data_IF_635305299783
#
_entry.id   IF_635305299783
#
_cell.length_a   1.000
_cell.length_b   1.000
_cell.length_c   1.000
_cell.angle_alpha   90.00
_cell.angle_beta   90.00
_cell.angle_gamma   90.00
#
_symmetry.space_group_name_H-M   'P 1'
#
loop_
_entity.id
_entity.type
_entity.pdbx_description
1 polymer ?
#
# COMPACT_ATOMS: atom_id res chain seq x y z
N UNK A 1 2.84 20.70 21.12
CA UNK A 1 2.50 19.74 20.21
C UNK A 1 2.71 18.10 20.83
N UNK A 2 2.25 18.33 22.14
CA UNK A 2 2.53 16.73 22.99
C UNK A 2 1.15 15.92 23.04
N UNK A 3 -0.20 16.68 22.55
CA UNK A 3 -1.30 15.70 22.74
C UNK A 3 -2.14 15.02 21.89
N UNK A 4 -1.07 14.98 20.95
CA UNK A 4 -1.55 13.13 20.06
C UNK A 4 -0.14 12.24 20.67
N UNK A 5 1.23 12.61 21.08
CA UNK A 5 1.88 11.43 21.22
C UNK A 5 1.94 11.01 22.65
N UNK A 6 1.17 11.85 24.10
CA UNK A 6 0.67 11.04 24.81
C UNK A 6 -0.14 9.84 24.67
N UNK A 7 -1.01 10.22 23.78
CA UNK A 7 -2.38 8.65 23.32
C UNK A 7 -1.60 8.12 22.39
N UNK A 8 -1.03 8.52 21.19
CA UNK A 8 -0.08 7.47 20.48
C UNK A 8 0.96 6.22 21.97
N UNK A 9 1.21 6.51 22.71
CA UNK A 9 2.15 6.03 23.71
C UNK A 9 1.00 4.93 24.98
N UNK A 10 -0.05 5.36 25.27
CA UNK A 10 -1.16 4.52 25.86
C UNK A 10 -1.83 3.69 25.23
N UNK A 11 -1.34 3.57 23.63
CA UNK A 11 -2.08 2.84 22.77
C UNK A 11 -1.48 1.33 22.21
N UNK A 12 -0.52 1.61 22.21
CA UNK A 12 0.36 0.61 22.02
C UNK A 12 0.99 -0.31 22.61
N UNK A 13 0.87 -0.91 23.04
CA UNK A 13 0.76 -2.80 24.09
C UNK A 13 1.79 -3.90 23.57
N UNK A 14 2.39 -2.81 22.10
CA UNK A 14 3.51 -3.57 21.47
C UNK A 14 4.50 -3.31 21.72
N UNK A 15 5.78 -3.68 22.76
CA UNK A 15 6.93 -2.79 23.19
C UNK A 15 8.01 -2.34 22.00
N UNK A 16 7.73 -2.77 20.53
CA UNK A 16 9.08 -2.70 19.46
C UNK A 16 8.54 -1.66 19.04
N UNK A 17 7.53 -1.24 18.28
CA UNK A 17 6.78 0.12 17.48
C UNK A 17 7.50 1.32 18.31
N UNK A 18 6.76 1.24 19.89
CA UNK A 18 6.89 2.34 20.77
C UNK A 18 8.76 2.28 20.90
N UNK A 19 9.53 1.68 21.12
CA UNK A 19 10.95 1.39 20.81
C UNK A 19 11.72 2.09 19.65
N UNK A 20 11.14 1.81 18.34
CA UNK A 20 11.65 2.36 16.88
C UNK A 20 11.19 3.74 17.44
N UNK A 21 9.96 4.32 17.79
CA UNK A 21 9.56 5.28 17.67
C UNK A 21 10.90 6.61 18.09
N UNK A 22 10.78 5.59 19.57
CA UNK A 22 11.48 6.91 20.49
C UNK A 22 13.13 6.96 20.14
N UNK A 23 13.51 5.71 19.43
CA UNK A 23 15.37 5.96 18.94
C UNK A 23 15.06 6.72 18.06
N UNK A 24 13.77 6.86 16.65
CA UNK A 24 13.85 7.54 15.94
C UNK A 24 13.88 9.19 15.81
N UNK A 25 13.05 9.68 17.10
CA UNK A 25 12.51 10.91 18.37
C UNK A 25 13.73 11.57 18.66
N UNK A 26 14.38 10.61 19.59
CA UNK A 26 16.08 10.79 20.24
C UNK A 26 16.91 10.68 19.15
N UNK A 27 17.05 10.13 18.19
CA UNK A 27 18.21 10.18 17.23
C UNK A 27 17.63 11.82 16.06
N UNK A 28 16.60 11.66 16.16
CA UNK A 28 15.91 13.38 15.29
C UNK A 28 16.41 14.31 15.94
N UNK A 29 16.06 14.52 17.49
CA UNK A 29 16.42 15.47 18.22
C UNK A 29 17.74 15.80 18.59
N UNK A 30 18.30 14.79 18.87
CA UNK A 30 19.98 15.10 18.98
C UNK A 30 20.60 15.17 17.62
N UNK A 31 20.14 14.88 16.58
CA UNK A 31 21.02 15.71 15.07
C UNK A 31 20.44 17.07 15.43
N UNK A 32 19.45 17.63 15.36
CA UNK A 32 18.92 19.02 15.14
C UNK A 32 19.30 19.86 16.09
N UNK A 33 19.66 19.33 17.35
CA UNK A 33 20.83 19.80 18.53
C UNK A 33 21.88 20.32 18.34
N UNK A 34 22.65 18.78 17.58
CA UNK A 34 24.02 19.19 17.36
C UNK A 34 24.16 20.30 16.06
N UNK A 35 23.28 20.24 15.10
CA UNK A 35 22.97 21.24 14.07
C UNK A 35 22.92 22.60 14.40
N UNK A 36 21.98 22.82 15.21
CA UNK A 36 21.99 24.00 16.07
C UNK A 36 23.04 24.37 16.95
N UNK A 37 23.95 23.53 17.55
CA UNK A 37 25.32 23.80 17.64
C UNK A 37 26.07 24.21 17.48
N UNK A 38 26.97 23.55 16.18
CA UNK A 38 27.66 23.42 15.24
C UNK A 38 26.99 24.66 14.26
N UNK A 39 26.19 25.50 13.95
CA UNK A 39 25.60 26.49 13.43
C UNK A 39 26.17 27.68 13.92
N UNK A 40 26.30 27.84 15.69
CA UNK A 40 26.51 28.83 15.84
C UNK A 40 28.19 29.35 15.93
N UNK A 41 28.40 30.69 16.54
CA UNK A 41 29.53 31.12 15.90
C UNK A 41 30.56 30.83 16.85
N UNK A 42 30.10 30.55 18.16
CA UNK A 42 31.02 30.62 19.27
C UNK A 42 32.37 29.16 19.80
N UNK A 43 32.76 28.86 18.25
CA UNK A 43 33.61 28.14 18.38
C UNK A 43 34.93 28.45 18.02
N UNK A 44 36.32 28.15 18.92
CA UNK A 44 37.72 28.42 18.28
C UNK A 44 38.04 28.42 16.65
N UNK A 45 38.83 29.34 16.17
CA UNK A 45 39.23 28.84 15.06
C UNK A 45 39.78 27.98 14.46
N UNK A 46 40.65 27.10 15.67
CA UNK A 46 41.07 25.81 15.22
C UNK A 46 40.16 24.66 14.85
N UNK A 47 38.62 24.79 15.17
CA UNK A 47 37.89 23.99 14.69
C UNK A 47 37.14 24.29 13.65
N UNK A 48 37.27 25.71 12.87
CA UNK A 48 36.58 25.65 12.04
C UNK A 48 36.40 24.05 10.81
N UNK A 49 38.11 23.62 10.37
CA UNK A 49 38.06 22.44 9.00
C UNK A 49 37.04 21.95 9.50
N UNK A 50 36.77 20.93 11.05
CA UNK A 50 35.96 19.79 11.55
C UNK A 50 34.48 20.24 11.20
N UNK A 51 34.63 21.84 11.35
CA UNK A 51 33.16 21.99 11.72
C UNK A 51 32.04 22.19 10.23
N UNK A 52 33.36 22.56 9.68
CA UNK A 52 33.00 22.24 7.96
C UNK A 52 32.57 21.07 7.54
N UNK A 53 33.74 20.28 7.78
CA UNK A 53 33.32 18.71 7.32
C UNK A 53 32.13 17.96 7.64
N UNK A 54 31.87 18.65 8.97
CA UNK A 54 30.33 17.58 10.35
C UNK A 54 29.31 18.60 9.17
N UNK A 55 29.50 20.00 8.60
CA UNK A 55 28.30 21.04 8.18
C UNK A 55 28.16 20.03 6.43
N UNK A 56 29.02 19.60 6.10
CA UNK A 56 28.60 18.80 4.93
C UNK A 56 28.15 17.66 4.75
N UNK A 57 28.59 16.78 5.83
CA UNK A 57 27.71 15.34 6.36
C UNK A 57 26.26 15.55 5.90
N UNK A 58 25.20 17.18 6.52
CA UNK A 58 23.82 17.29 6.15
C UNK A 58 23.18 18.23 5.85
N UNK A 59 24.78 18.73 4.78
CA UNK A 59 24.00 19.77 3.86
C UNK A 59 22.61 18.97 3.40
N UNK A 60 21.91 18.88 3.33
CA UNK A 60 20.30 18.50 2.86
C UNK A 60 20.73 17.88 1.36
N UNK A 61 20.76 16.89 1.39
CA UNK A 61 20.36 15.75 0.20
C UNK A 61 18.77 16.36 -0.47
N UNK A 62 18.38 17.25 -1.74
CA UNK A 62 17.37 17.64 -2.50
C UNK A 62 16.51 16.46 -2.00
N UNK A 63 15.39 16.29 -1.01
CA UNK A 63 14.42 15.43 -1.06
C UNK A 63 13.73 15.96 -2.19
N UNK A 64 13.69 14.73 -3.34
CA UNK A 64 12.55 14.51 -4.70
C UNK A 64 11.64 13.92 -3.39
N UNK A 65 10.18 14.40 -3.36
CA UNK A 65 9.52 13.84 -2.86
C UNK A 65 9.17 12.84 -4.11
N UNK A 66 9.29 11.60 -4.17
CA UNK A 66 8.86 10.30 -4.59
C UNK A 66 7.45 9.67 -4.48
N UNK A 67 6.98 10.69 -3.97
CA UNK A 67 5.19 10.67 -3.77
C UNK A 67 4.77 9.86 -5.36
N UNK A 68 5.10 8.60 -5.89
CA UNK A 68 4.60 8.29 -6.75
C UNK A 68 2.67 8.36 -6.61
N UNK A 69 2.10 9.11 -6.53
CA UNK A 69 0.22 8.95 -6.46
C UNK A 69 0.13 7.97 -7.08
N UNK A 70 -0.23 6.65 -6.88
CA UNK A 70 0.00 5.53 -7.36
C UNK A 70 -1.98 5.94 -7.50
N UNK A 71 -2.80 5.98 -8.53
CA UNK A 71 -4.04 6.21 -8.36
C UNK A 71 -4.97 4.53 -7.73
N UNK A 72 -4.97 4.77 -5.87
CA UNK A 72 -5.43 3.87 -5.70
C UNK A 72 -7.03 4.44 -5.51
N UNK A 73 -7.69 3.58 -5.18
CA UNK A 73 -8.87 3.38 -4.93
C UNK A 73 -9.62 2.64 -4.42
N UNK A 74 -10.55 2.97 -3.42
CA UNK A 74 -11.05 1.72 -2.76
C UNK A 74 -12.03 0.77 -3.68
N UNK A 75 -12.50 -0.36 -4.03
CA UNK A 75 -13.80 -1.11 -4.51
C UNK A 75 -15.09 -0.66 -3.79
N UNK A 76 -15.93 -0.94 -4.24
CA UNK A 76 -17.77 -0.72 -3.66
C UNK A 76 -17.37 -2.04 -3.33
N UNK A 77 -18.31 -1.96 -2.13
CA UNK A 77 -19.06 -3.34 -1.75
C UNK A 77 -19.20 -4.63 -2.16
N UNK A 78 -19.93 -4.41 -3.35
CA UNK A 78 -20.67 -5.48 -4.44
C UNK A 78 -19.28 -5.94 -4.99
N UNK A 79 -18.28 -5.23 -6.01
CA UNK A 79 -17.22 -5.30 -6.52
C UNK A 79 -16.10 -6.11 -5.25
N UNK A 80 -15.99 -6.32 -4.50
CA UNK A 80 -15.13 -6.74 -3.44
C UNK A 80 -15.37 -7.56 -3.10
N UNK A 81 -16.85 -7.89 -2.78
CA UNK A 81 -17.34 -9.09 -2.56
C UNK A 81 -17.18 -10.62 -3.53
N UNK A 82 -17.21 -10.06 -4.82
CA UNK A 82 -17.25 -10.41 -6.13
C UNK A 82 -15.45 -10.80 -6.15
N UNK A 83 -14.66 -10.26 -6.06
CA UNK A 83 -13.36 -10.09 -6.06
C UNK A 83 -12.90 -11.36 -4.71
N UNK A 84 -13.13 -11.12 -3.57
CA UNK A 84 -13.32 -12.10 -2.37
C UNK A 84 -13.64 -13.40 -2.99
N UNK A 85 -14.52 -13.73 -3.84
CA UNK A 85 -15.02 -14.71 -3.91
C UNK A 85 -13.81 -15.66 -5.01
N UNK A 86 -13.86 -14.46 -6.13
CA UNK A 86 -12.59 -14.91 -7.31
C UNK A 86 -11.36 -15.31 -6.63
N UNK A 87 -11.09 -14.42 -5.52
CA UNK A 87 -9.68 -14.71 -5.43
C UNK A 87 -9.40 -16.46 -4.19
N UNK A 88 -10.58 -16.76 -3.61
CA UNK A 88 -11.34 -17.98 -2.93
C UNK A 88 -11.11 -19.03 -4.63
N UNK A 89 -12.06 -18.86 -5.63
CA UNK A 89 -11.93 -19.86 -6.27
C UNK A 89 -10.59 -20.33 -6.98
N UNK A 90 -9.71 -19.03 -7.78
CA UNK A 90 -8.57 -19.31 -8.19
C UNK A 90 -7.44 -19.24 -7.48
N UNK A 91 -7.24 -18.94 -6.23
CA UNK A 91 -6.07 -18.96 -5.21
C UNK A 91 -6.65 -19.55 -3.89
N UNK A 92 -7.15 -20.91 -3.61
CA UNK A 92 -7.34 -21.40 -2.53
C UNK A 92 -6.09 -21.63 -1.18
N UNK A 93 -6.47 -21.28 -0.44
CA UNK A 93 -4.78 -22.18 0.53
C UNK A 93 -5.72 -22.99 1.35
N UNK A 94 -4.55 -23.60 1.51
CA UNK A 94 -4.65 -25.14 1.91
C UNK A 94 -5.46 -25.27 3.22
N UNK A 95 -5.11 -24.89 4.78
CA UNK A 95 -5.81 -24.45 5.88
C UNK A 95 -6.45 -23.25 6.22
N UNK A 96 -6.99 -22.07 5.08
CA UNK A 96 -7.05 -20.88 5.58
C UNK A 96 -8.14 -20.30 4.22
N UNK A 97 -9.11 -19.65 4.38
CA UNK A 97 -9.59 -18.76 2.76
C UNK A 97 -9.29 -16.60 3.23
N UNK A 98 -9.72 -16.62 2.45
CA UNK A 98 -9.50 -15.29 1.94
C UNK A 98 -10.61 -14.67 2.54
N UNK A 99 -10.54 -13.44 3.53
CA UNK A 99 -11.57 -12.59 3.89
C UNK A 99 -11.63 -11.53 4.21
N UNK A 100 -12.50 -10.34 3.87
CA UNK A 100 -12.30 -9.40 4.49
C UNK A 100 -11.73 -8.56 5.31
N UNK A 101 -11.08 -7.86 5.06
CA UNK A 101 -10.47 -7.57 6.67
C UNK A 101 -10.76 -6.40 7.56
N UNK A 102 -12.05 -5.51 7.40
CA UNK A 102 -13.00 -5.59 8.17
C UNK A 102 -13.98 -6.29 8.69
N UNK A 103 -13.81 -7.63 8.37
CA UNK A 103 -14.96 -8.71 8.69
C UNK A 103 -13.93 -9.26 9.48
N UNK A 104 -12.27 -9.50 8.93
CA UNK A 104 -11.28 -10.07 9.98
C UNK A 104 -10.85 -9.39 11.52
N UNK A 105 -10.98 -8.42 11.11
CA UNK A 105 -10.84 -7.59 12.06
C UNK A 105 -11.79 -7.37 13.17
N UNK A 106 -12.92 -8.02 13.10
CA UNK A 106 -13.47 -8.44 14.00
C UNK A 106 -14.35 -9.96 14.35
N UNK A 107 -13.19 -10.32 14.09
CA UNK A 107 -13.30 -12.23 14.69
C UNK A 107 -12.12 -12.23 15.64
N UNK A 108 -13.05 -13.31 16.79
CA UNK A 108 -12.62 -13.96 18.08
C UNK A 108 -10.40 -14.39 17.76
N UNK A 109 -9.68 -14.28 18.33
CA UNK A 109 -8.57 -14.16 18.34
C UNK A 109 -8.66 -15.86 17.65
N UNK A 110 -9.36 -16.64 18.70
CA UNK A 110 -9.02 -18.47 18.21
C UNK A 110 -9.06 -18.63 16.46
N UNK A 111 -10.38 -18.36 16.14
CA UNK A 111 -10.42 -18.36 14.79
C UNK A 111 -9.50 -17.24 13.70
N UNK A 112 -8.68 -16.32 14.40
CA UNK A 112 -7.89 -15.58 13.49
C UNK A 112 -6.81 -16.45 12.17
N UNK A 113 -6.49 -17.25 12.69
CA UNK A 113 -5.01 -18.59 11.86
C UNK A 113 -6.25 -18.99 11.00
N UNK A 114 -7.40 -19.19 10.91
CA UNK A 114 -8.06 -19.88 9.23
C UNK A 114 -8.97 -18.93 8.26
N UNK A 115 -8.18 -17.41 8.46
CA UNK A 115 -8.44 -16.66 7.69
C UNK A 115 -7.44 -15.68 7.24
N UNK A 116 -7.04 -14.98 6.08
CA UNK A 116 -6.26 -14.38 5.35
C UNK A 116 -7.18 -13.16 5.21
N UNK A 117 -6.56 -11.74 5.63
CA UNK A 117 -7.18 -10.27 5.55
C UNK A 117 -6.87 -10.07 3.83
N UNK A 118 -8.24 -9.67 3.42
CA UNK A 118 -8.11 -8.81 1.85
C UNK A 118 -8.40 -7.50 2.48
N UNK A 119 -7.70 -6.51 1.34
CA UNK A 119 -8.07 -5.49 2.01
C UNK A 119 -8.76 -5.04 0.70
N UNK A 120 -10.01 -3.72 0.43
CA UNK A 120 -10.46 -3.23 -0.82
C UNK A 120 -9.45 -2.73 -1.40
N UNK A 121 -8.95 -1.96 -1.11
CA UNK A 121 -7.48 -1.32 -2.04
C UNK A 121 -7.18 -1.62 -3.33
N UNK A 122 -6.93 -1.54 -4.52
CA UNK A 122 -6.82 -1.45 -5.61
C UNK A 122 -6.09 -0.57 -6.00
N UNK A 123 -5.27 -1.02 -7.24
CA UNK A 123 -4.47 0.24 -7.85
C UNK A 123 -5.55 0.46 -9.53
N UNK A 124 -6.12 1.37 -9.92
CA UNK A 124 -6.84 1.40 -10.71
C UNK A 124 -5.58 1.69 -12.15
N UNK A 125 -5.99 0.58 -13.32
CA UNK A 125 -5.23 0.68 -14.12
C UNK A 125 -5.94 1.53 -15.85
N UNK A 126 -5.63 2.18 -16.28
CA UNK A 126 -6.15 2.39 -17.59
C UNK A 126 -6.62 1.65 -18.54
N UNK A 127 -5.12 0.77 -18.79
CA UNK A 127 -5.28 -0.25 -19.67
C UNK A 127 -4.54 -1.69 -19.49
N UNK A 128 -4.86 -2.68 -19.63
CA UNK A 128 -4.40 -4.09 -18.97
C UNK A 128 -3.77 -5.13 -20.84
N UNK A 129 -2.27 -5.00 -20.57
CA UNK A 129 -2.49 -6.12 -22.10
C UNK A 129 -2.27 -7.28 -21.38
N UNK A 130 -2.79 -8.52 -22.47
CA UNK A 130 -2.83 -9.91 -22.48
C UNK A 130 -2.60 -10.34 -23.41
N UNK A 131 -1.52 -10.71 -24.21
CA UNK A 131 -1.04 -11.77 -24.97
C UNK A 131 -1.44 -10.94 -26.20
N UNK A 132 -0.49 -9.27 -26.22
CA UNK A 132 -0.67 -8.31 -26.99
C UNK A 132 -2.30 -7.41 -27.63
N UNK A 133 -2.59 -8.30 -26.84
CA UNK A 133 -4.28 -7.51 -26.71
C UNK A 133 -4.31 -6.19 -25.23
N UNK A 134 -4.57 -5.31 -26.36
CA UNK A 134 -4.97 -3.80 -25.31
C UNK A 134 -6.56 -3.94 -24.64
N UNK A 135 -6.26 -4.22 -23.22
CA UNK A 135 -8.07 -3.90 -22.95
C UNK A 135 -7.95 -2.67 -21.97
N UNK A 136 -8.98 -1.78 -22.38
CA UNK A 136 -8.94 -0.84 -22.30
C UNK A 136 -10.55 -0.26 -21.75
N UNK A 137 -10.52 0.72 -20.24
CA UNK A 137 -11.97 0.74 -19.59
C UNK A 137 -12.69 1.77 -20.56
N UNK A 138 -13.78 1.82 -20.83
CA UNK A 138 -14.56 2.91 -21.89
C UNK A 138 -14.31 4.04 -21.60
N UNK A 139 -14.05 4.78 -20.79
CA UNK A 139 -13.66 6.16 -20.71
C UNK A 139 -12.23 6.46 -20.79
N UNK A 140 -11.08 5.28 -21.00
CA UNK A 140 -9.89 5.36 -21.91
C UNK A 140 -10.02 4.93 -23.46
N UNK A 141 -11.16 4.50 -23.69
CA UNK A 141 -11.05 4.09 -24.93
C UNK A 141 -12.07 2.96 -25.72
N UNK A 142 -13.03 3.70 -25.93
CA UNK A 142 -14.26 2.97 -26.39
C UNK A 142 -14.32 2.51 -27.35
N UNK A 143 -13.40 1.95 -28.50
CA UNK A 143 -13.12 0.92 -29.26
C UNK A 143 -12.38 -0.15 -28.79
N UNK A 144 -11.69 -0.24 -27.81
CA UNK A 144 -10.90 -1.07 -27.02
C UNK A 144 -11.35 -1.82 -25.91
N UNK A 145 -12.66 -1.27 -25.37
CA UNK A 145 -13.83 -1.71 -24.26
C UNK A 145 -14.66 -2.89 -24.35
N UNK A 146 -14.98 -3.41 -25.31
CA UNK A 146 -15.87 -4.72 -25.37
C UNK A 146 -15.43 -5.78 -25.47
N UNK A 147 -15.66 -6.87 -24.97
CA UNK A 147 -15.37 -7.78 -24.76
C UNK A 147 -16.44 -8.94 -24.68
N UNK A 148 -16.26 -9.91 -25.56
CA UNK A 148 -17.08 -11.05 -25.62
C UNK A 148 -16.88 -12.11 -24.29
N UNK A 149 -17.99 -12.79 -23.30
CA UNK A 149 -18.21 -13.31 -22.58
C UNK A 149 -18.23 -14.97 -23.27
N UNK A 150 -17.74 -15.83 -21.83
CA UNK A 150 -18.29 -16.79 -22.45
C UNK A 150 -19.24 -17.50 -23.26
N UNK A 151 -19.74 -18.33 -24.03
CA UNK A 151 -20.81 -18.40 -24.69
C UNK A 151 -21.41 -19.27 -23.72
N UNK A 152 -23.04 -18.83 -23.47
CA UNK A 152 -23.97 -19.63 -23.20
C UNK A 152 -25.16 -20.25 -24.16
N UNK A 153 -25.91 -20.96 -23.43
CA UNK A 153 -27.08 -21.72 -24.36
C UNK A 153 -27.47 -20.90 -24.90
N UNK A 154 -27.43 -19.71 -24.93
CA UNK A 154 -28.31 -18.49 -25.67
C UNK A 154 -27.49 -17.19 -26.56
N UNK A 155 -26.31 -17.89 -26.77
CA UNK A 155 -25.15 -17.14 -27.57
C UNK A 155 -24.47 -16.60 -26.68
N UNK A 156 -23.45 -15.72 -27.68
CA UNK A 156 -22.13 -14.92 -27.35
C UNK A 156 -22.93 -13.97 -26.76
N UNK A 157 -22.48 -13.48 -25.19
CA UNK A 157 -22.61 -12.40 -24.54
C UNK A 157 -21.54 -11.18 -24.95
N UNK A 158 -21.79 -9.94 -25.22
CA UNK A 158 -20.80 -8.76 -25.05
C UNK A 158 -21.06 -7.94 -23.64
N UNK A 159 -20.09 -7.55 -23.24
CA UNK A 159 -19.73 -6.99 -21.83
C UNK A 159 -18.82 -5.66 -22.15
N UNK A 160 -18.94 -4.44 -21.88
CA UNK A 160 -17.83 -3.02 -21.56
C UNK A 160 -17.37 -3.15 -20.35
N UNK A 161 -16.33 -2.63 -20.84
CA UNK A 161 -15.16 -2.59 -19.33
C UNK A 161 -15.50 -1.34 -18.70
N UNK A 162 -15.97 -1.48 -17.74
CA UNK A 162 -15.84 -0.09 -16.97
C UNK A 162 -14.71 -0.03 -15.88
N UNK A 163 -14.06 -0.80 -15.26
CA UNK A 163 -13.08 -0.69 -14.20
C UNK A 163 -12.66 -2.04 -14.77
N UNK A 164 -10.73 -1.34 -14.76
CA UNK A 164 -9.50 -2.24 -14.94
C UNK A 164 -8.63 -1.98 -13.48
N UNK A 165 -8.60 -2.95 -12.92
CA UNK A 165 -7.35 -2.86 -11.71
C UNK A 165 -6.92 -3.85 -11.15
N UNK A 166 -5.29 -3.11 -10.76
CA UNK A 166 -4.57 -4.26 -10.40
C UNK A 166 -4.72 -4.45 -8.52
N UNK A 167 -5.02 -5.63 -7.72
CA UNK A 167 -4.77 -5.86 -6.49
C UNK A 167 -3.55 -6.95 -6.27
N UNK A 168 -3.30 -6.39 -5.16
CA UNK A 168 -2.10 -7.15 -4.39
C UNK A 168 -2.40 -8.08 -3.36
N UNK A 169 -1.86 -9.11 -3.05
CA UNK A 169 -2.10 -9.82 -2.31
C UNK A 169 -0.65 -10.39 -1.39
N UNK A 170 -0.93 -10.52 0.02
CA UNK A 170 0.28 -10.90 0.55
C UNK A 170 -0.31 -12.53 1.26
N UNK A 171 0.47 -13.61 0.94
CA UNK A 171 0.27 -15.03 1.13
C UNK A 171 0.50 -14.72 2.62
N UNK A 172 0.27 -15.66 3.36
CA UNK A 172 0.62 -16.04 4.94
C UNK A 172 2.41 -16.43 4.91
N UNK A 173 3.09 -16.88 3.66
CA UNK A 173 4.19 -16.91 3.67
C UNK A 173 5.08 -16.09 3.43
N UNK A 174 4.09 -15.06 3.12
CA UNK A 174 4.89 -13.39 3.19
C UNK A 174 5.80 -13.23 1.79
N UNK A 175 4.82 -14.10 0.81
CA UNK A 175 4.99 -13.71 -1.14
C UNK A 175 4.18 -12.76 -1.11
N UNK A 176 4.70 -11.22 -1.74
CA UNK A 176 3.70 -10.50 -2.63
C UNK A 176 3.57 -11.31 -3.56
N UNK A 177 2.52 -11.47 -4.06
CA UNK A 177 2.00 -11.38 -5.71
C UNK A 177 1.35 -10.90 -6.03
N UNK A 178 1.35 -10.08 -7.20
CA UNK A 178 0.24 -9.46 -7.85
C UNK A 178 -0.39 -10.15 -8.80
N UNK A 179 -1.47 -9.50 -8.90
CA UNK A 179 -2.84 -10.47 -9.84
C UNK A 179 -3.66 -9.45 -10.41
N UNK A 180 -4.39 -9.31 -11.45
CA UNK A 180 -4.78 -8.02 -12.25
C UNK A 180 -6.10 -8.98 -12.60
N UNK A 181 -7.53 -8.28 -12.15
CA UNK A 181 -8.70 -8.83 -12.66
C UNK A 181 -9.13 -7.37 -13.42
N UNK A 182 -10.26 -8.01 -14.19
CA UNK A 182 -11.18 -7.30 -15.66
C UNK A 182 -12.65 -7.71 -14.86
N UNK A 183 -13.65 -6.68 -14.94
CA UNK A 183 -15.14 -6.20 -14.49
C UNK A 183 -15.54 -5.40 -15.74
N UNK A 184 -16.73 -6.17 -16.22
CA UNK A 184 -17.57 -6.07 -17.52
C UNK A 184 -18.64 -6.27 -16.87
N UNK A 185 -19.53 -5.17 -17.06
CA UNK A 185 -21.26 -5.67 -17.30
C UNK A 185 -21.54 -5.76 -18.57
#
# INVERSE_FOLDING_TARGET
MERLMGTILKTTTNSRLGQIEITYLTNFYRIANLRALLDSSNFPPALAPFIRQLRSLYDPIPSIPETITKNRMSLDKRLFEILIARINELFPLVDQKWLASDKWDKIKSRDTNKFTPVTSQVLKLPNYVRDQIVFSTVKTNENNCIIAMNPNDYGIKFGIIELIFQHTRISPDKKATKWASQYAK
#
